data_IF_363045869798
#
_entry.id   IF_363045869798
#
_cell.length_a   1.000
_cell.length_b   1.000
_cell.length_c   1.000
_cell.angle_alpha   90.00
_cell.angle_beta   90.00
_cell.angle_gamma   90.00
#
_symmetry.space_group_name_H-M   'P 1'
#
loop_
_entity.id
_entity.type
_entity.pdbx_description
1 polymer ?
#
# COMPACT_ATOMS: atom_id res chain seq x y z
N UNK A 1 -22.92 -0.07 3.15
CA UNK A 1 -21.78 -0.64 3.35
C UNK A 1 -20.79 0.78 3.82
N UNK A 2 -19.71 0.54 4.54
CA UNK A 2 -18.71 1.74 5.13
C UNK A 2 -17.86 1.30 3.99
N UNK A 3 -17.41 2.40 3.26
CA UNK A 3 -16.36 2.75 2.39
C UNK A 3 -15.16 3.27 2.73
N UNK A 4 -13.99 3.22 2.54
CA UNK A 4 -13.19 3.45 2.35
C UNK A 4 -12.74 5.07 2.02
N UNK A 5 -12.37 5.62 2.57
CA UNK A 5 -11.97 7.43 2.40
C UNK A 5 -11.45 7.56 1.30
N UNK A 6 -11.93 8.62 0.27
CA UNK A 6 -11.04 8.80 -1.26
C UNK A 6 -9.72 9.09 -0.46
N UNK A 7 -10.12 10.14 0.18
CA UNK A 7 -8.33 10.75 0.97
C UNK A 7 -7.21 9.52 0.76
N UNK A 8 -7.89 8.20 1.96
CA UNK A 8 -7.10 7.55 2.02
C UNK A 8 -6.63 6.45 1.05
N UNK A 9 -7.85 6.05 -0.03
CA UNK A 9 -7.44 5.66 -1.46
C UNK A 9 -5.98 6.36 -2.37
N UNK A 10 -6.11 7.49 -2.27
CA UNK A 10 -5.49 8.67 -2.54
C UNK A 10 -3.99 7.99 -2.14
N UNK A 11 -3.88 7.89 -0.97
CA UNK A 11 -2.93 8.32 0.26
C UNK A 11 -1.89 6.89 -0.39
N UNK A 12 -2.68 6.04 -0.80
CA UNK A 12 -1.72 4.65 -1.07
C UNK A 12 -1.06 4.14 -2.58
N UNK A 13 -0.61 3.62 -2.43
CA UNK A 13 0.31 3.27 -3.63
C UNK A 13 -0.65 1.94 -4.04
N UNK A 14 -1.31 2.59 -5.33
CA UNK A 14 -2.34 1.23 -5.63
C UNK A 14 -2.28 0.94 -7.19
N UNK A 15 -2.46 -0.09 -7.87
CA UNK A 15 -2.57 -0.47 -8.84
C UNK A 15 -3.40 -1.24 -9.71
N UNK A 16 -3.64 -1.56 -10.64
CA UNK A 16 -4.27 -2.56 -11.40
C UNK A 16 -4.34 -3.67 -11.65
N UNK A 17 -4.73 -5.20 -11.55
CA UNK A 17 -4.69 -6.38 -12.55
C UNK A 17 -5.65 -6.86 -12.69
N UNK A 18 -5.55 -7.70 -13.74
CA UNK A 18 -7.09 -8.91 -14.51
C UNK A 18 -7.57 -9.63 -13.07
N UNK A 19 -6.35 -10.60 -12.28
CA UNK A 19 -6.93 -11.41 -11.20
C UNK A 19 -5.73 -10.97 -9.56
N UNK A 20 -6.78 -10.55 -9.31
CA UNK A 20 -6.13 -10.22 -7.46
C UNK A 20 -6.74 -11.08 -6.42
N UNK A 21 -5.83 -11.36 -5.57
CA UNK A 21 -6.32 -11.70 -4.24
C UNK A 21 -6.06 -10.91 -3.89
N UNK A 22 -7.43 -10.82 -2.51
CA UNK A 22 -7.56 -10.07 -1.57
C UNK A 22 -6.88 -10.55 -0.58
N UNK A 23 -5.99 -9.99 0.96
CA UNK A 23 -5.47 -10.39 1.97
C UNK A 23 -6.70 -11.23 3.11
N UNK A 24 -8.18 -11.66 2.55
CA UNK A 24 -8.58 -12.64 2.90
C UNK A 24 -8.67 -13.53 2.46
N UNK A 25 -8.11 -13.85 1.39
CA UNK A 25 -8.01 -15.18 0.77
C UNK A 25 -8.84 -15.23 -0.56
N UNK A 26 -9.71 -14.02 -0.75
CA UNK A 26 -11.18 -13.68 -1.64
C UNK A 26 -10.32 -13.41 -3.29
N UNK A 27 -10.21 -14.00 -4.39
CA UNK A 27 -9.76 -14.17 -5.35
C UNK A 27 -10.83 -12.98 -6.24
N UNK A 28 -10.49 -12.14 -6.77
CA UNK A 28 -11.41 -10.52 -7.90
C UNK A 28 -10.89 -11.03 -9.12
N UNK A 29 -11.37 -11.03 -10.39
CA UNK A 29 -11.23 -11.04 -11.71
C UNK A 29 -12.11 -10.21 -12.07
N UNK A 30 -11.59 -9.51 -13.39
CA UNK A 30 -11.92 -8.18 -14.04
C UNK A 30 -12.59 -9.02 -15.98
N UNK A 31 -13.56 -8.08 -15.61
CA UNK A 31 -14.09 -9.19 -17.20
C UNK A 31 -14.71 -7.64 -17.75
N UNK A 32 -14.11 -7.20 -19.19
CA UNK A 32 -14.89 -5.90 -19.72
C UNK A 32 -16.48 -6.27 -19.88
N UNK A 33 -16.87 -5.32 -20.93
CA UNK A 33 -18.69 -5.32 -20.84
C UNK A 33 -19.00 -6.06 -22.00
N UNK A 34 -18.01 -6.85 -22.51
CA UNK A 34 -18.51 -7.94 -23.13
C UNK A 34 -18.59 -9.79 -22.58
N UNK A 35 -17.53 -9.39 -21.24
CA UNK A 35 -17.70 -10.75 -20.66
C UNK A 35 -15.96 -11.49 -21.04
N UNK A 36 -14.95 -10.60 -21.67
CA UNK A 36 -13.75 -10.70 -22.00
C UNK A 36 -12.76 -10.09 -20.96
N UNK A 37 -11.48 -10.03 -21.77
CA UNK A 37 -10.34 -9.89 -20.75
C UNK A 37 -8.76 -10.37 -21.60
N UNK A 38 -7.50 -10.18 -21.62
CA UNK A 38 -6.62 -10.60 -21.63
C UNK A 38 -5.70 -11.59 -20.63
N UNK A 39 -6.66 -12.44 -20.80
CA UNK A 39 -6.10 -13.97 -19.75
C UNK A 39 -5.76 -14.93 -21.13
N UNK A 40 -5.09 -16.23 -20.11
CA UNK A 40 -4.47 -17.21 -20.53
C UNK A 40 -5.44 -17.99 -21.11
N UNK A 41 -5.33 -18.52 -22.44
CA UNK A 41 -6.10 -19.66 -22.79
C UNK A 41 -6.69 -21.06 -21.80
N UNK A 42 -8.37 -20.29 -21.60
CA UNK A 42 -8.75 -21.16 -20.66
C UNK A 42 -9.09 -20.84 -19.18
N UNK A 43 -8.10 -19.83 -18.85
CA UNK A 43 -7.98 -19.27 -17.68
C UNK A 43 -9.29 -18.87 -17.14
N UNK A 44 -9.64 -17.71 -18.13
CA UNK A 44 -11.17 -16.88 -17.75
C UNK A 44 -12.22 -18.07 -17.61
N UNK A 45 -12.38 -18.82 -18.36
CA UNK A 45 -13.27 -20.37 -18.13
C UNK A 45 -13.56 -20.91 -17.10
N UNK A 46 -12.03 -20.75 -16.23
CA UNK A 46 -11.75 -21.81 -15.18
C UNK A 46 -12.43 -20.51 -14.20
N UNK A 47 -12.42 -19.29 -14.19
CA UNK A 47 -12.24 -18.71 -12.98
C UNK A 47 -13.94 -18.40 -12.65
N UNK A 48 -14.26 -17.95 -14.20
CA UNK A 48 -16.06 -18.12 -14.00
C UNK A 48 -16.64 -19.34 -13.49
N UNK A 49 -16.35 -20.57 -13.99
CA UNK A 49 -16.59 -21.60 -13.53
C UNK A 49 -16.51 -21.76 -11.56
N UNK A 50 -15.24 -21.15 -11.08
CA UNK A 50 -14.74 -21.08 -9.92
C UNK A 50 -15.85 -20.44 -9.37
N UNK A 51 -16.11 -19.08 -9.73
CA UNK A 51 -17.04 -18.17 -9.21
C UNK A 51 -18.52 -18.68 -9.51
N UNK A 52 -19.14 -19.18 -9.96
CA UNK A 52 -20.30 -20.08 -10.13
C UNK A 52 -20.08 -21.19 -9.21
N UNK A 53 -19.27 -21.77 -8.64
CA UNK A 53 -19.20 -22.77 -7.54
C UNK A 53 -18.90 -22.70 -6.65
N UNK A 54 -18.40 -21.81 -6.28
CA UNK A 54 -17.93 -20.71 -5.00
C UNK A 54 -17.96 -18.93 -5.04
N UNK A 55 -18.85 -18.66 -4.71
CA UNK A 55 -19.16 -17.12 -5.20
C UNK A 55 -18.71 -15.99 -4.09
N UNK A 56 -18.16 -17.13 -2.99
CA UNK A 56 -17.87 -16.46 -1.82
C UNK A 56 -16.57 -16.31 -1.72
N UNK A 57 -15.61 -16.85 -2.55
CA UNK A 57 -14.11 -16.90 -2.63
C UNK A 57 -13.54 -16.12 -3.82
N UNK A 58 -14.86 -16.43 -5.40
CA UNK A 58 -14.52 -15.68 -6.06
C UNK A 58 -15.49 -14.80 -6.47
N UNK A 59 -15.21 -13.36 -7.15
CA UNK A 59 -15.26 -12.63 -7.43
C UNK A 59 -14.98 -11.95 -8.82
N UNK A 60 -16.38 -12.08 -9.74
CA UNK A 60 -16.15 -11.37 -11.69
C UNK A 60 -16.49 -9.93 -10.94
N UNK A 61 -15.67 -8.70 -11.37
CA UNK A 61 -15.79 -7.71 -11.60
C UNK A 61 -16.23 -7.33 -12.64
N UNK A 62 -17.48 -7.39 -13.27
CA UNK A 62 -18.12 -7.71 -14.81
C UNK A 62 -17.80 -6.23 -14.84
N UNK A 63 -17.79 -5.36 -16.59
CA UNK A 63 -17.70 -4.32 -16.77
C UNK A 63 -16.54 -3.31 -16.20
N UNK A 64 -15.21 -4.13 -15.92
CA UNK A 64 -13.81 -3.51 -15.61
C UNK A 64 -12.96 -3.96 -16.16
N UNK A 65 -12.05 -3.49 -16.52
CA UNK A 65 -10.67 -4.14 -17.05
C UNK A 65 -9.56 -4.03 -16.57
N UNK A 66 -9.70 -3.89 -14.96
CA UNK A 66 -9.34 -4.04 -13.91
C UNK A 66 -9.44 -4.74 -12.55
N UNK A 67 -9.05 -5.30 -11.56
CA UNK A 67 -9.57 -5.16 -10.39
C UNK A 67 -8.35 -3.79 -9.81
N UNK A 68 -8.68 -3.03 -8.99
CA UNK A 68 -8.20 -2.34 -8.16
C UNK A 68 -7.54 -2.92 -6.70
N UNK A 69 -6.20 -2.46 -6.64
CA UNK A 69 -5.42 -3.45 -5.36
C UNK A 69 -4.67 -2.23 -4.59
N UNK A 70 -4.62 -2.00 -3.60
CA UNK A 70 -3.82 -1.43 -2.58
C UNK A 70 -2.86 -2.03 -2.25
N UNK A 71 -1.30 -1.75 -2.26
CA UNK A 71 -0.80 -2.60 -1.42
C UNK A 71 -0.09 -2.29 -0.36
N UNK A 72 0.20 -2.89 0.97
CA UNK A 72 0.32 -2.57 2.07
C UNK A 72 1.17 -3.11 2.84
N UNK A 73 2.73 -3.05 3.37
CA UNK A 73 3.51 -4.02 3.52
C UNK A 73 3.73 -5.08 2.85
N UNK A 74 3.75 -5.52 1.84
CA UNK A 74 3.75 -6.76 1.17
C UNK A 74 2.79 -7.42 0.63
N UNK A 75 1.70 -7.21 0.93
CA UNK A 75 0.04 -7.42 0.90
C UNK A 75 -1.18 -6.99 0.30
N UNK A 76 -1.64 -7.29 -0.57
CA UNK A 76 -2.74 -6.80 -1.28
C UNK A 76 -3.98 -6.70 -0.74
N UNK A 77 -4.28 -5.41 -0.82
CA UNK A 77 -5.92 -4.97 -0.30
C UNK A 77 -6.80 -4.84 -2.17
N UNK A 78 -8.00 -5.54 -2.26
CA UNK A 78 -8.74 -5.53 -3.19
C UNK A 78 -9.83 -3.59 -2.64
N UNK A 79 -9.72 -3.30 -3.33
CA UNK A 79 -10.58 -1.79 -2.80
C UNK A 79 -11.90 -2.46 -2.39
N UNK A 80 -12.46 -2.74 -3.32
CA UNK A 80 -13.89 -3.29 -3.02
C UNK A 80 -14.16 -4.91 -2.74
N UNK A 81 -13.58 -4.96 -1.58
CA UNK A 81 -13.14 -6.52 -1.36
C UNK A 81 -14.53 -6.45 -0.14
N UNK A 82 -15.37 -7.62 0.22
CA UNK A 82 -16.54 -7.90 0.76
C UNK A 82 -16.01 -7.83 2.14
N UNK A 83 -14.60 -8.56 2.47
CA UNK A 83 -13.97 -8.54 3.78
C UNK A 83 -13.69 -7.25 4.26
N UNK A 84 -14.10 -6.22 3.82
CA UNK A 84 -14.03 -4.75 4.59
C UNK A 84 -12.30 -4.41 5.38
N UNK A 85 -11.48 -5.49 4.99
CA UNK A 85 -9.89 -5.22 5.77
C UNK A 85 -9.09 -4.20 5.66
N UNK A 86 -9.51 -2.81 4.28
CA UNK A 86 -8.84 -1.69 3.95
C UNK A 86 -9.43 -0.81 4.59
N UNK A 87 -10.79 -1.22 5.26
CA UNK A 87 -11.34 -0.41 6.05
C UNK A 87 -11.02 0.01 8.00
N UNK A 88 -10.13 -1.61 7.98
CA UNK A 88 -9.48 -1.57 9.45
C UNK A 88 -8.12 -1.37 8.66
N UNK A 89 -7.20 -0.84 7.84
CA UNK A 89 -6.45 -0.12 7.42
C UNK A 89 -6.41 1.09 8.04
N UNK A 90 -7.66 1.96 7.15
CA UNK A 90 -7.92 3.52 7.45
C UNK A 90 -7.59 3.42 9.02
N UNK A 91 -8.79 2.70 9.74
CA UNK A 91 -9.70 2.84 10.74
C UNK A 91 -7.91 2.79 12.22
N UNK A 92 -7.25 1.99 11.70
CA UNK A 92 -5.67 1.90 12.32
C UNK A 92 -4.81 3.28 12.07
N UNK A 93 -4.73 3.57 10.86
CA UNK A 93 -4.20 4.83 10.78
C UNK A 93 -4.43 5.93 11.29
N UNK A 94 -6.08 6.00 11.10
CA UNK A 94 -6.53 6.80 11.86
C UNK A 94 -6.36 7.09 13.57
N UNK A 95 -6.56 6.31 14.12
CA UNK A 95 -6.71 5.64 15.70
C UNK A 95 -5.17 5.89 16.19
N UNK A 96 -3.85 5.57 14.76
CA UNK A 96 -2.66 5.54 15.98
C UNK A 96 -1.92 7.20 14.89
N UNK A 97 -3.30 8.41 14.31
CA UNK A 97 -2.00 9.24 14.34
C UNK A 97 -1.75 10.17 15.06
N UNK A 98 -2.26 10.36 15.72
CA UNK A 98 -1.29 11.08 17.38
C UNK A 98 -0.25 10.08 17.68
N UNK A 99 -0.11 9.24 17.70
CA UNK A 99 1.84 8.51 18.08
C UNK A 99 2.36 8.38 16.82
N UNK A 100 2.15 7.94 15.47
CA UNK A 100 2.76 8.51 14.40
C UNK A 100 3.48 10.19 14.72
N UNK A 101 2.48 10.82 14.40
CA UNK A 101 2.97 12.01 14.23
C UNK A 101 4.20 12.60 15.53
N UNK A 102 4.11 11.78 17.28
CA UNK A 102 5.00 11.94 17.83
C UNK A 102 6.19 11.31 17.74
N UNK A 103 5.99 9.92 17.02
CA UNK A 103 6.81 9.13 16.50
C UNK A 103 8.18 10.10 15.73
N UNK A 104 7.76 10.92 14.51
CA UNK A 104 8.00 11.31 13.57
C UNK A 104 8.88 12.56 14.22
N UNK A 105 8.37 13.56 15.28
CA UNK A 105 8.91 14.49 15.73
C UNK A 105 9.71 13.90 16.45
N UNK A 106 10.00 13.05 17.26
CA UNK A 106 11.11 12.45 18.14
C UNK A 106 12.28 11.96 17.35
N UNK A 107 12.22 11.57 16.15
CA UNK A 107 13.08 11.20 15.36
C UNK A 107 13.69 12.30 14.29
N UNK A 108 13.00 13.32 13.99
CA UNK A 108 13.47 14.40 13.60
C UNK A 108 14.51 15.00 14.57
N UNK A 109 13.76 15.45 15.99
CA UNK A 109 14.86 16.16 16.58
C UNK A 109 16.32 15.10 17.16
N UNK A 110 16.11 13.90 16.80
CA UNK A 110 16.75 13.05 16.73
C UNK A 110 18.15 13.36 15.91
N UNK A 111 17.96 12.92 14.47
CA UNK A 111 18.22 13.09 13.45
C UNK A 111 18.97 15.05 13.00
N UNK A 112 18.10 15.78 13.88
CA UNK A 112 19.18 17.02 13.84
C UNK A 112 19.96 17.32 15.13
N UNK A 113 19.90 16.84 16.48
CA UNK A 113 20.81 16.71 17.15
C UNK A 113 22.33 15.63 16.77
N UNK A 114 22.06 14.73 15.92
CA UNK A 114 23.23 14.10 15.29
C UNK A 114 23.96 14.93 14.27
N UNK A 115 22.85 15.08 13.81
CA UNK A 115 23.48 16.50 12.26
C UNK A 115 24.33 17.72 12.71
N UNK A 116 24.12 17.80 14.04
CA UNK A 116 24.63 19.11 14.73
C UNK A 116 26.22 18.41 15.21
N UNK A 117 25.94 17.53 15.99
CA UNK A 117 27.03 17.08 16.30
C UNK A 117 28.30 16.79 15.63
N UNK A 118 27.73 15.91 14.22
CA UNK A 118 28.49 15.92 12.94
C UNK A 118 29.14 17.71 12.62
N UNK A 119 28.72 18.19 12.28
CA UNK A 119 28.86 19.80 11.98
C UNK A 119 29.97 20.45 12.80
N UNK A 120 30.08 20.06 14.42
CA UNK A 120 30.98 20.18 15.44
C UNK A 120 32.41 19.81 15.27
N UNK A 121 32.13 18.27 14.87
CA UNK A 121 33.09 17.39 14.23
C UNK A 121 34.04 18.27 13.41
N UNK A 122 33.16 18.37 12.25
CA UNK A 122 33.69 18.66 11.36
C UNK A 122 34.85 20.14 11.42
N UNK A 123 34.01 21.02 12.00
CA UNK A 123 34.29 22.65 12.43
C UNK A 123 35.64 22.58 13.35
N UNK A 124 35.68 21.17 14.53
CA UNK A 124 36.59 21.51 15.21
C UNK A 124 38.09 20.63 14.78
N UNK A 125 37.87 19.60 13.38
CA UNK A 125 38.80 19.49 13.06
C UNK A 125 39.04 20.28 11.70
N UNK A 126 39.16 21.28 11.50
CA UNK A 126 39.14 22.29 10.65
C UNK A 126 40.00 23.84 11.30
N UNK A 127 40.04 23.65 12.64
CA UNK A 127 40.71 24.71 13.58
C UNK A 127 41.42 23.83 14.18
N UNK A 128 41.89 22.85 13.97
CA UNK A 128 42.87 21.75 14.82
C UNK A 128 44.34 21.72 13.68
N UNK A 129 44.39 22.40 12.37
CA UNK A 129 45.54 21.91 11.58
C UNK A 129 46.55 22.54 11.97
N UNK A 130 47.78 22.19 12.44
CA UNK A 130 48.91 22.98 13.36
C UNK A 130 49.58 23.72 11.82
N UNK A 131 49.26 25.12 11.73
CA UNK A 131 50.56 25.82 10.69
C UNK A 131 51.55 24.92 11.05
N UNK A 132 51.76 24.80 9.44
CA UNK A 132 53.10 23.78 9.18
C UNK A 132 53.95 25.33 9.33
N UNK A 133 55.43 24.86 10.57
CA UNK A 133 55.82 26.24 10.76
C UNK A 133 57.00 26.66 9.87
N UNK A 134 57.06 27.82 9.99
CA UNK A 134 57.76 28.79 9.37
C UNK A 134 59.58 28.56 9.59
#
# INVERSE_FOLDING_TARGET
MKEVSKEFLAALSMGGALVAECVCGHTHFATNHEGQGHYDKGELNRLLSLAEADPKRYTEHADCDSVYVAYIRGVNYVVDCPCGRLLYAEKFAWDMKNAFLQYYRLRIDKERAEAEKGERLLTGLETGRPKAGD
#
